data_IF_067112566030
#
_entry.id   IF_067112566030
#
_cell.length_a   1.000
_cell.length_b   1.000
_cell.length_c   1.000
_cell.angle_alpha   90.00
_cell.angle_beta   90.00
_cell.angle_gamma   90.00
#
_symmetry.space_group_name_H-M   'P 1'
#
loop_
_entity.id
_entity.type
_entity.pdbx_description
1 polymer ?
#
# COMPACT_ATOMS: atom_id res chain seq x y z
N UNK A 1 -15.65 -29.03 -27.67
CA UNK A 1 -14.58 -28.07 -27.93
C UNK A 1 -14.94 -26.77 -27.94
N UNK A 2 -15.20 -26.08 -26.79
CA UNK A 2 -14.74 -24.17 -26.84
C UNK A 2 -15.41 -23.78 -25.61
N UNK A 3 -14.50 -23.25 -24.46
CA UNK A 3 -14.59 -22.81 -23.57
C UNK A 3 -15.01 -21.36 -23.95
N UNK A 4 -16.11 -20.54 -23.02
CA UNK A 4 -15.93 -19.26 -23.32
C UNK A 4 -16.01 -18.73 -21.65
N UNK A 5 -15.07 -18.42 -21.36
CA UNK A 5 -14.73 -17.50 -19.66
C UNK A 5 -15.19 -16.25 -19.79
N UNK A 6 -16.33 -16.09 -19.83
CA UNK A 6 -16.76 -14.42 -19.66
C UNK A 6 -16.89 -13.59 -19.09
N UNK A 7 -16.33 -12.60 -19.15
CA UNK A 7 -15.82 -11.31 -18.25
C UNK A 7 -17.29 -11.31 -16.98
N UNK A 8 -16.92 -11.33 -15.86
CA UNK A 8 -17.55 -10.53 -14.55
C UNK A 8 -17.01 -9.40 -13.88
N UNK A 9 -16.81 -8.34 -14.20
CA UNK A 9 -15.96 -7.31 -13.73
C UNK A 9 -16.97 -6.14 -13.68
N UNK A 10 -18.07 -5.76 -13.28
CA UNK A 10 -19.32 -4.76 -13.73
C UNK A 10 -19.92 -4.62 -12.48
N UNK A 11 -20.01 -2.98 -12.32
CA UNK A 11 -20.89 -2.62 -11.03
C UNK A 11 -19.87 -2.33 -9.67
N UNK A 12 -19.53 -1.05 -9.73
CA UNK A 12 -20.27 -0.07 -8.66
C UNK A 12 -19.72 1.22 -9.83
N UNK A 13 -20.62 1.83 -10.34
CA UNK A 13 -20.57 3.02 -10.88
C UNK A 13 -22.27 3.66 -10.44
N UNK A 14 -21.61 5.03 -9.36
CA UNK A 14 -23.34 5.50 -9.32
C UNK A 14 -23.53 5.43 -7.74
N UNK A 15 -23.81 6.40 -7.20
CA UNK A 15 -24.23 7.28 -6.35
C UNK A 15 -23.22 8.17 -5.71
N UNK A 16 -23.37 9.40 -5.78
CA UNK A 16 -23.31 10.92 -5.14
C UNK A 16 -23.28 12.08 -6.14
N UNK A 17 -24.64 12.30 -7.11
CA UNK A 17 -24.38 14.09 -7.57
C UNK A 17 -24.84 14.54 -6.13
N UNK A 18 -24.29 15.37 -5.66
CA UNK A 18 -24.63 16.54 -5.08
C UNK A 18 -23.73 17.55 -5.39
N UNK A 19 -24.54 18.55 -6.03
CA UNK A 19 -23.59 20.15 -6.34
C UNK A 19 -23.16 20.54 -4.84
N UNK A 20 -21.43 20.80 -5.08
CA UNK A 20 -21.02 21.41 -4.28
C UNK A 20 -20.37 22.84 -5.09
N UNK A 21 -20.19 23.83 -3.85
CA UNK A 21 -19.94 25.02 -4.26
C UNK A 21 -18.06 25.28 -4.63
N UNK A 22 -17.98 25.99 -5.56
CA UNK A 22 -16.40 26.19 -6.15
C UNK A 22 -15.78 26.71 -5.02
N UNK A 23 -14.82 26.37 -4.35
CA UNK A 23 -13.92 26.77 -3.35
C UNK A 23 -13.81 26.20 -2.07
N UNK A 24 -13.22 24.71 -2.32
CA UNK A 24 -12.17 23.84 -1.28
C UNK A 24 -11.62 22.53 -1.61
N UNK A 25 -10.51 22.78 -1.86
CA UNK A 25 -9.73 21.32 -2.56
C UNK A 25 -10.11 20.70 -1.24
N UNK A 26 -11.39 19.31 -1.49
CA UNK A 26 -11.69 18.51 -0.03
C UNK A 26 -10.41 18.15 0.76
N UNK A 27 -10.53 18.59 1.67
CA UNK A 27 -9.00 17.85 2.91
C UNK A 27 -9.39 16.70 2.80
N UNK A 28 -8.43 15.46 2.44
CA UNK A 28 -8.61 14.26 1.65
C UNK A 28 -8.99 13.48 2.77
N UNK A 29 -9.83 12.72 3.26
CA UNK A 29 -10.34 12.29 4.08
C UNK A 29 -8.96 11.30 5.01
N UNK A 30 -8.92 11.44 6.33
CA UNK A 30 -8.15 10.64 6.89
C UNK A 30 -8.58 9.56 7.22
N UNK A 31 -9.41 9.53 7.57
CA UNK A 31 -10.15 8.32 7.82
C UNK A 31 -10.15 6.91 6.68
N UNK A 32 -9.98 7.67 5.87
CA UNK A 32 -9.89 6.61 4.54
C UNK A 32 -8.71 6.49 3.92
N UNK A 33 -8.05 7.36 4.19
CA UNK A 33 -6.49 7.63 3.45
C UNK A 33 -5.68 7.84 4.55
N UNK A 34 -4.32 7.02 4.16
CA UNK A 34 -3.26 7.52 5.12
C UNK A 34 -2.10 8.21 4.66
N UNK A 35 -1.68 9.03 4.68
CA UNK A 35 -0.80 10.02 4.36
C UNK A 35 0.45 9.34 4.82
N UNK A 36 1.29 8.85 4.00
CA UNK A 36 2.92 8.85 3.65
C UNK A 36 3.94 9.75 3.94
N UNK A 37 3.48 10.71 2.95
CA UNK A 37 4.92 11.59 2.33
C UNK A 37 4.35 12.42 1.68
N UNK A 38 5.27 13.79 1.46
CA UNK A 38 5.47 14.62 0.42
C UNK A 38 6.59 14.94 -0.31
N UNK A 39 6.62 15.02 -1.63
CA UNK A 39 7.73 15.27 -2.57
C UNK A 39 7.54 17.17 -2.38
N UNK A 40 8.06 18.15 -3.38
CA UNK A 40 8.34 19.38 -3.47
C UNK A 40 6.73 19.25 -4.74
N UNK A 41 6.33 18.18 -5.33
CA UNK A 41 5.51 18.27 -6.19
C UNK A 41 4.36 17.38 -6.57
N UNK A 42 4.01 16.66 -5.01
CA UNK A 42 3.44 15.54 -4.75
C UNK A 42 3.33 15.05 -3.77
N UNK A 43 2.02 15.06 -3.50
CA UNK A 43 1.59 14.13 -1.72
C UNK A 43 1.26 13.16 -1.88
N UNK A 44 1.66 11.68 -1.32
CA UNK A 44 1.43 10.48 -1.81
C UNK A 44 0.28 9.63 -0.43
N UNK A 45 -0.39 9.22 -1.00
CA UNK A 45 -1.64 8.42 0.01
C UNK A 45 -1.75 7.33 -0.76
N UNK A 46 -2.36 6.21 0.37
CA UNK A 46 -3.23 5.03 0.17
C UNK A 46 -4.66 4.87 0.73
N UNK A 47 -5.11 4.19 0.26
CA UNK A 47 -6.70 3.75 0.80
C UNK A 47 -6.65 3.04 1.88
N UNK A 48 -6.71 3.16 3.21
CA UNK A 48 -6.87 2.33 4.27
C UNK A 48 -8.02 0.94 4.49
N UNK A 49 -8.68 1.44 3.94
CA UNK A 49 -9.81 1.23 3.73
C UNK A 49 -10.28 -0.27 2.51
N UNK A 50 -9.90 0.15 1.63
CA UNK A 50 -9.67 -0.91 0.63
C UNK A 50 -8.20 -1.36 0.24
N UNK A 51 -7.55 -1.43 1.09
CA UNK A 51 -6.13 -2.11 0.90
C UNK A 51 -6.44 -3.52 1.79
N UNK A 52 -6.46 -4.38 1.03
CA UNK A 52 -6.64 -5.74 0.97
C UNK A 52 -5.61 -6.87 0.20
N UNK A 53 -6.04 -8.11 1.00
CA UNK A 53 -5.14 -9.42 0.04
C UNK A 53 -5.79 -9.67 -1.05
N UNK A 54 -4.86 -9.99 -2.23
CA UNK A 54 -5.48 -10.97 -3.00
C UNK A 54 -6.15 -11.83 -3.52
N UNK A 55 -7.43 -12.60 -4.18
CA UNK A 55 -7.66 -13.88 -4.12
C UNK A 55 -7.10 -14.75 -5.33
N UNK A 56 -6.61 -16.30 -5.08
CA UNK A 56 -6.44 -17.34 -6.14
C UNK A 56 -7.04 -17.10 -6.94
N UNK A 57 -7.00 -17.84 -8.05
CA UNK A 57 -8.06 -18.56 -9.17
C UNK A 57 -9.13 -19.53 -8.68
N UNK A 58 -8.67 -19.94 -7.10
CA UNK A 58 -9.88 -21.05 -6.69
C UNK A 58 -10.32 -20.56 -5.53
N UNK A 59 -10.36 -18.56 -5.37
CA UNK A 59 -11.56 -17.75 -4.36
C UNK A 59 -10.36 -17.88 -3.08
N UNK A 60 -9.11 -18.72 -2.94
CA UNK A 60 -8.46 -18.81 -1.60
C UNK A 60 -7.40 -16.94 -1.39
N UNK A 61 -7.49 -16.24 -0.33
CA UNK A 61 -6.98 -15.59 -0.32
C UNK A 61 -5.41 -15.66 -0.23
N UNK A 62 -4.83 -15.13 -0.95
CA UNK A 62 -3.52 -15.17 -1.12
C UNK A 62 -2.58 -13.79 -0.48
N UNK A 63 -2.21 -14.48 0.75
CA UNK A 63 -1.37 -13.21 1.82
C UNK A 63 -0.11 -12.67 1.44
N UNK A 64 0.52 -12.84 0.25
CA UNK A 64 1.78 -12.80 -0.48
C UNK A 64 1.57 -11.62 -1.47
N UNK A 65 0.06 -11.48 -1.77
CA UNK A 65 -0.08 -10.08 -2.67
C UNK A 65 -1.28 -9.11 -2.01
N UNK A 66 -0.94 -8.05 -2.34
CA UNK A 66 -1.49 -6.99 -1.58
C UNK A 66 -2.14 -6.29 -2.86
N UNK A 67 -3.44 -5.89 -2.37
CA UNK A 67 -3.81 -4.93 -3.80
C UNK A 67 -4.34 -3.48 -2.69
N UNK A 68 -3.76 -2.60 -3.44
CA UNK A 68 -4.01 -1.07 -2.82
C UNK A 68 -4.44 0.01 -3.86
N UNK A 69 -5.45 0.52 -3.38
CA UNK A 69 -5.35 2.14 -4.20
C UNK A 69 -4.88 2.93 -3.47
N UNK A 70 -3.97 4.05 -4.27
CA UNK A 70 -3.35 4.98 -3.72
C UNK A 70 -3.81 6.07 -4.49
N UNK A 71 -3.17 7.37 -3.56
CA UNK A 71 -3.27 8.79 -4.41
C UNK A 71 -2.45 9.27 -4.15
N UNK A 72 -2.43 10.25 -5.34
CA UNK A 72 -1.22 11.45 -5.39
C UNK A 72 -2.35 12.79 -5.78
N UNK A 73 -1.67 13.41 -4.54
CA UNK A 73 -2.12 14.96 -5.54
C UNK A 73 -0.86 15.89 -5.99
N UNK A 74 -0.99 16.71 -6.63
CA UNK A 74 -0.23 17.24 -7.60
C UNK A 74 -0.27 18.70 -7.46
N UNK A 75 0.77 19.11 -7.06
CA UNK A 75 0.79 20.86 -7.18
C UNK A 75 0.92 21.28 -8.71
N UNK A 76 1.06 22.80 -9.11
CA UNK A 76 0.47 23.51 -10.40
C UNK A 76 1.52 23.05 -11.13
N UNK A 77 3.26 22.79 -10.48
CA UNK A 77 3.88 22.52 -11.80
C UNK A 77 3.85 21.08 -11.99
N UNK A 78 3.43 20.38 -11.53
CA UNK A 78 3.59 18.70 -11.69
C UNK A 78 1.90 18.92 -12.73
N UNK A 79 0.89 19.70 -12.15
CA UNK A 79 -0.27 19.53 -13.31
C UNK A 79 0.16 20.00 -14.68
N UNK A 80 1.25 21.05 -14.77
CA UNK A 80 1.85 21.33 -15.84
C UNK A 80 2.84 20.46 -16.98
N UNK A 81 3.50 19.68 -15.84
CA UNK A 81 4.29 18.81 -16.63
C UNK A 81 3.41 17.99 -17.38
N UNK A 82 2.35 17.22 -16.83
CA UNK A 82 1.42 15.76 -17.56
C UNK A 82 0.48 16.74 -18.10
N UNK A 83 0.12 17.88 -18.07
CA UNK A 83 -0.74 18.39 -19.19
C UNK A 83 -0.22 18.49 -20.37
N UNK A 84 1.25 19.15 -20.54
CA UNK A 84 2.79 19.38 -21.03
C UNK A 84 3.17 17.58 -22.02
N UNK A 85 3.27 16.69 -21.23
CA UNK A 85 3.61 15.53 -21.60
C UNK A 85 2.17 14.98 -22.26
N UNK A 86 1.02 15.17 -22.01
CA UNK A 86 0.08 15.08 -22.56
C UNK A 86 -0.34 15.56 -24.14
N UNK A 87 -0.27 16.69 -23.92
CA UNK A 87 -0.01 17.84 -25.50
C UNK A 87 1.08 17.54 -26.72
N UNK A 88 1.84 16.81 -26.21
CA UNK A 88 3.59 16.35 -26.62
C UNK A 88 2.92 15.27 -27.17
N UNK A 89 2.51 14.04 -26.78
CA UNK A 89 2.18 12.91 -27.15
C UNK A 89 0.33 13.23 -27.93
N UNK A 90 0.47 14.07 -28.30
CA UNK A 90 -1.09 14.42 -28.89
C UNK A 90 -2.01 13.85 -28.62
N UNK A 91 -2.02 14.00 -26.87
CA UNK A 91 -3.20 13.58 -26.47
C UNK A 91 -4.46 14.09 -26.11
N UNK A 92 -5.93 13.91 -25.91
CA UNK A 92 -6.97 14.69 -25.81
C UNK A 92 -6.56 15.95 -24.67
N UNK A 93 -6.96 16.77 -24.26
CA UNK A 93 -6.68 17.48 -23.03
C UNK A 93 -8.41 17.90 -22.33
N UNK A 94 -9.50 17.20 -22.96
CA UNK A 94 -10.83 17.27 -21.95
C UNK A 94 -10.54 17.34 -20.90
N UNK A 95 -10.98 18.30 -20.09
CA UNK A 95 -11.18 18.21 -18.68
C UNK A 95 -9.73 18.08 -17.95
N UNK A 96 -8.76 18.34 -18.47
CA UNK A 96 -7.34 18.27 -17.45
C UNK A 96 -7.09 20.06 -17.41
N UNK A 97 -7.84 20.78 -17.52
CA UNK A 97 -7.18 22.04 -17.07
C UNK A 97 -8.22 22.18 -15.44
N UNK A 98 -8.54 20.71 -15.01
CA UNK A 98 -9.58 20.80 -13.69
C UNK A 98 -8.29 19.32 -12.83
N UNK A 99 -7.31 19.09 -13.72
CA UNK A 99 -6.17 18.15 -13.49
C UNK A 99 -5.99 18.53 -11.31
N UNK A 100 -6.29 17.49 -11.05
CA UNK A 100 -5.84 17.80 -9.55
C UNK A 100 -5.01 16.39 -8.86
N UNK A 101 -4.38 15.56 -9.91
CA UNK A 101 -3.67 14.30 -9.19
C UNK A 101 -4.03 13.33 -9.82
N UNK A 102 -3.55 11.87 -9.38
CA UNK A 102 -3.72 10.32 -9.79
C UNK A 102 -3.96 9.52 -8.68
N UNK A 103 -4.74 8.40 -9.49
CA UNK A 103 -5.35 7.23 -8.44
C UNK A 103 -3.84 5.93 -9.22
N UNK A 104 -3.48 5.57 -8.54
CA UNK A 104 -2.79 3.93 -9.02
C UNK A 104 -2.73 2.72 -8.44
N UNK A 105 -3.95 1.83 -8.85
CA UNK A 105 -4.15 0.56 -8.07
C UNK A 105 -2.87 -0.32 -8.51
N UNK A 106 -2.03 -0.37 -7.63
CA UNK A 106 -1.19 -1.68 -6.77
C UNK A 106 -1.56 -2.64 -6.66
N UNK A 107 -0.66 -4.08 -7.18
CA UNK A 107 -0.46 -5.67 -7.01
C UNK A 107 0.74 -5.05 -6.63
N UNK A 108 1.14 -5.82 -5.45
CA UNK A 108 2.45 -5.82 -4.34
C UNK A 108 2.69 -7.25 -4.26
N UNK A 109 3.30 -8.20 -5.42
CA UNK A 109 3.63 -9.56 -5.02
C UNK A 109 4.70 -9.46 -3.75
N UNK A 110 4.83 -9.68 -2.44
CA UNK A 110 5.26 -9.80 -1.44
C UNK A 110 6.29 -10.99 -1.80
N UNK A 111 6.21 -11.92 -2.84
CA UNK A 111 6.78 -13.32 -2.71
C UNK A 111 7.91 -13.16 -4.12
N UNK A 112 7.53 -12.73 -5.03
CA UNK A 112 8.36 -12.08 -6.24
C UNK A 112 9.47 -10.92 -5.63
N UNK A 113 9.11 -9.83 -4.48
CA UNK A 113 10.03 -8.78 -4.63
C UNK A 113 9.19 -7.62 -5.35
N UNK A 114 7.75 -7.59 -6.23
CA UNK A 114 7.76 -7.06 -7.40
C UNK A 114 6.47 -5.94 -7.06
N UNK A 115 6.02 -4.66 -7.44
CA UNK A 115 5.14 -4.15 -7.59
C UNK A 115 3.99 -3.38 -9.34
N UNK A 116 3.32 -4.23 -9.17
CA UNK A 116 2.91 -3.87 -10.40
C UNK A 116 1.88 -2.71 -10.22
N UNK A 117 1.42 -1.93 -11.22
CA UNK A 117 0.90 -1.26 -10.99
C UNK A 117 -0.35 -1.15 -12.37
N UNK A 118 -1.42 -1.93 -11.88
CA UNK A 118 -2.05 -2.23 -12.54
C UNK A 118 -3.04 -1.62 -13.69
N UNK A 119 -3.74 -0.46 -13.04
CA UNK A 119 -3.84 0.67 -13.53
C UNK A 119 -3.48 2.18 -12.80
N UNK A 120 -3.65 3.03 -13.67
CA UNK A 120 -3.03 5.04 -13.61
C UNK A 120 -4.43 5.50 -14.26
N UNK A 121 -4.97 6.17 -13.33
CA UNK A 121 -6.11 6.92 -13.46
C UNK A 121 -5.75 8.96 -13.13
N UNK A 122 -6.06 9.20 -14.34
CA UNK A 122 -5.63 10.96 -14.40
C UNK A 122 -7.21 11.64 -13.51
N UNK A 123 -7.14 12.42 -12.38
CA UNK A 123 -8.14 12.76 -11.43
C UNK A 123 -8.43 14.00 -12.23
N UNK A 124 -9.89 14.49 -12.09
CA UNK A 124 -10.10 15.94 -12.06
C UNK A 124 -10.58 16.49 -9.71
N UNK A 125 -10.79 17.85 -9.68
CA UNK A 125 -10.62 17.87 -8.52
C UNK A 125 -12.54 17.77 -7.88
N UNK A 126 -13.13 16.80 -8.41
CA UNK A 126 -14.29 16.09 -7.78
C UNK A 126 -13.67 14.62 -7.94
N UNK A 127 -12.17 14.30 -8.15
CA UNK A 127 -12.22 12.79 -8.05
C UNK A 127 -12.71 12.09 -9.17
N UNK A 128 -13.17 12.39 -10.00
CA UNK A 128 -13.72 12.01 -11.37
C UNK A 128 -12.42 11.35 -12.12
N UNK A 129 -12.20 10.46 -12.86
CA UNK A 129 -11.62 9.68 -13.72
C UNK A 129 -11.50 10.43 -15.14
N UNK A 130 -10.51 11.17 -15.37
CA UNK A 130 -10.36 11.94 -16.75
C UNK A 130 -9.68 11.40 -18.17
N UNK A 131 -8.87 9.82 -17.24
CA UNK A 131 -8.08 8.99 -18.11
C UNK A 131 -7.86 7.88 -17.52
N UNK A 132 -7.86 7.10 -18.06
CA UNK A 132 -7.11 5.21 -17.05
C UNK A 132 -6.27 4.65 -18.04
N UNK A 133 -5.32 4.55 -18.17
CA UNK A 133 -4.13 3.60 -18.55
C UNK A 133 -3.88 2.30 -17.66
N UNK A 134 -3.86 0.95 -18.70
CA UNK A 134 -4.24 -0.46 -17.75
C UNK A 134 -2.48 -0.81 -17.85
N UNK A 135 -1.99 -1.34 -16.72
CA UNK A 135 -0.48 -2.36 -16.56
C UNK A 135 0.17 -1.57 -16.95
N UNK A 136 0.49 -0.20 -16.18
CA UNK A 136 1.36 1.07 -16.66
C UNK A 136 2.85 0.53 -16.34
N UNK A 137 2.94 -0.22 -15.68
CA UNK A 137 4.30 -0.01 -14.65
C UNK A 137 4.76 -1.63 -13.98
N UNK A 138 5.52 -1.91 -14.08
CA UNK A 138 6.34 -3.35 -13.07
C UNK A 138 7.54 -3.06 -12.64
N UNK A 139 7.37 -2.46 -11.26
CA UNK A 139 8.60 -2.25 -10.86
C UNK A 139 9.43 -3.61 -9.60
N UNK A 140 10.78 -3.73 -9.39
CA UNK A 140 11.32 -4.74 -8.94
C UNK A 140 11.64 -3.66 -7.77
N UNK A 141 11.00 -4.42 -6.48
CA UNK A 141 11.36 -3.36 -5.42
C UNK A 141 12.85 -3.59 -4.50
N UNK A 142 13.89 -4.45 -5.38
CA UNK A 142 15.52 -4.48 -4.91
C UNK A 142 16.26 -3.31 -5.58
N UNK A 143 15.22 -3.30 -6.82
CA UNK A 143 16.05 -2.42 -7.83
C UNK A 143 15.80 -1.02 -7.37
N UNK A 144 15.03 -0.89 -6.13
CA UNK A 144 15.03 0.60 -5.65
C UNK A 144 16.14 0.34 -4.58
N UNK A 145 16.73 1.65 -4.46
CA UNK A 145 17.29 2.74 -3.48
C UNK A 145 16.38 3.01 -2.52
N UNK A 146 16.61 3.14 -1.49
CA UNK A 146 16.19 2.89 0.03
C UNK A 146 15.86 4.61 0.11
N UNK A 147 16.65 5.26 -0.35
CA UNK A 147 16.37 6.84 -0.59
C UNK A 147 15.27 7.36 -1.76
N UNK A 148 14.78 6.58 -2.16
CA UNK A 148 13.91 6.43 -3.39
C UNK A 148 12.75 6.90 -2.80
N UNK A 149 11.78 7.39 -3.29
CA UNK A 149 10.52 8.34 -2.89
C UNK A 149 9.54 6.82 -2.97
N UNK A 150 9.45 6.30 -4.11
CA UNK A 150 8.36 5.09 -4.64
C UNK A 150 8.73 3.82 -3.11
N UNK A 151 9.97 3.81 -3.36
CA UNK A 151 10.53 2.62 -2.08
C UNK A 151 9.80 2.67 -0.78
N UNK A 152 10.04 4.07 -0.39
CA UNK A 152 9.71 4.38 0.87
C UNK A 152 7.93 4.50 0.97
N UNK A 153 7.76 4.87 -0.22
CA UNK A 153 5.92 4.91 -0.32
C UNK A 153 5.46 3.13 -0.39
N UNK A 154 6.08 2.20 -0.85
CA UNK A 154 5.79 0.72 -1.18
C UNK A 154 6.36 0.36 0.41
N UNK A 155 7.40 0.25 0.74
CA UNK A 155 7.14 -0.08 2.51
C UNK A 155 6.59 0.69 3.56
N UNK A 156 6.40 1.63 3.20
CA UNK A 156 4.81 2.39 4.35
C UNK A 156 3.49 1.33 3.84
N UNK A 157 3.31 1.04 2.77
CA UNK A 157 1.80 0.00 2.43
C UNK A 157 2.61 -1.16 3.42
N UNK A 158 3.60 -1.74 3.04
CA UNK A 158 3.80 -2.79 3.46
C UNK A 158 3.76 -3.24 4.75
N UNK A 159 4.77 -2.31 5.41
CA UNK A 159 4.19 -2.70 7.09
C UNK A 159 2.75 -2.23 7.39
N UNK A 160 2.03 -1.15 6.95
CA UNK A 160 0.89 -1.09 7.24
C UNK A 160 0.47 -2.37 7.47
N UNK A 161 0.54 -2.89 6.13
CA UNK A 161 -0.30 -4.40 5.83
C UNK A 161 0.04 -5.19 6.93
N UNK A 162 1.71 -5.17 7.06
CA UNK A 162 1.78 -6.42 8.37
C UNK A 162 1.00 -6.06 9.95
N UNK A 163 1.23 -4.53 10.02
CA UNK A 163 0.64 -4.17 11.07
C UNK A 163 -0.99 -4.43 11.26
N UNK A 164 -1.82 -4.84 10.26
CA UNK A 164 -3.20 -4.69 10.41
C UNK A 164 -3.88 -6.06 9.53
N UNK A 165 -3.32 -7.04 9.33
CA UNK A 165 -2.84 -8.11 9.07
C UNK A 165 -4.20 -8.80 8.96
N UNK A 166 -5.19 -9.22 10.37
CA UNK A 166 -6.46 -9.63 10.98
C UNK A 166 -7.69 -8.28 9.91
N UNK A 167 -7.50 -7.33 10.44
CA UNK A 167 -7.96 -6.39 9.61
C UNK A 167 -8.39 -6.46 7.87
N UNK A 168 -7.28 -6.66 7.54
CA UNK A 168 -7.02 -7.12 5.97
C UNK A 168 -7.47 -8.18 5.53
N UNK A 169 -7.08 -9.44 6.29
CA UNK A 169 -8.65 -10.96 6.23
C UNK A 169 -9.49 -10.65 5.75
N UNK A 170 -10.33 -9.55 7.20
CA UNK A 170 -11.62 -9.36 6.91
C UNK A 170 -12.17 -8.78 6.17
N UNK A 171 -11.24 -7.80 4.93
CA UNK A 171 -11.86 -6.96 4.10
C UNK A 171 -11.33 -8.02 2.79
N UNK A 172 -10.96 -8.70 2.56
CA UNK A 172 -10.11 -9.23 1.65
C UNK A 172 -11.52 -10.23 0.72
N UNK A 173 -11.54 -10.57 -0.33
CA UNK A 173 -12.29 -11.03 -0.86
C UNK A 173 -11.77 -12.68 -0.98
N UNK A 174 -12.55 -13.77 -0.61
CA UNK A 174 -11.84 -15.15 -0.63
C UNK A 174 -12.29 -15.69 0.69
N UNK A 175 -11.65 -16.66 0.90
CA UNK A 175 -11.42 -17.84 1.61
C UNK A 175 -10.25 -18.07 2.36
N UNK A 176 -9.73 -17.80 3.87
CA UNK A 176 -8.44 -18.19 4.00
C UNK A 176 -8.33 -19.41 4.43
N UNK A 177 -7.11 -19.90 3.68
CA UNK A 177 -6.70 -21.40 4.19
C UNK A 177 -6.74 -21.75 5.02
N UNK A 178 -6.81 -23.33 5.32
CA UNK A 178 -6.52 -23.92 7.16
C UNK A 178 -5.16 -23.83 6.93
N UNK A 179 -4.10 -24.00 6.31
CA UNK A 179 -2.83 -23.80 6.52
C UNK A 179 -2.62 -22.18 6.78
N UNK A 180 -2.91 -21.52 5.99
CA UNK A 180 -2.45 -19.77 6.58
C UNK A 180 -2.98 -19.69 7.39
N UNK A 181 -4.13 -20.24 8.04
CA UNK A 181 -4.78 -20.03 9.59
C UNK A 181 -3.71 -20.80 10.51
N UNK A 182 -3.43 -21.79 10.54
CA UNK A 182 -2.81 -22.68 11.34
C UNK A 182 -1.34 -21.64 11.03
N UNK A 183 -0.84 -21.09 10.41
CA UNK A 183 0.42 -20.84 10.00
C UNK A 183 0.30 -19.25 11.27
N UNK A 184 -0.48 -18.70 10.80
CA UNK A 184 -0.97 -17.45 11.60
C UNK A 184 -1.12 -17.60 13.19
N UNK A 185 -1.86 -18.66 13.68
CA UNK A 185 -2.20 -18.57 14.82
C UNK A 185 -0.76 -19.00 15.66
N UNK A 186 -0.06 -19.86 14.86
CA UNK A 186 1.29 -20.59 15.59
C UNK A 186 2.43 -19.31 15.79
N UNK A 187 2.12 -17.99 14.24
CA UNK A 187 2.75 -16.59 14.40
C UNK A 187 2.16 -15.96 15.56
N UNK A 188 0.81 -15.95 16.12
CA UNK A 188 0.55 -15.44 17.48
C UNK A 188 0.87 -16.05 18.50
N UNK A 189 0.96 -17.08 18.69
CA UNK A 189 1.76 -17.94 19.76
C UNK A 189 3.10 -17.49 19.99
N UNK A 190 3.73 -17.69 18.95
CA UNK A 190 5.76 -17.05 19.33
C UNK A 190 5.71 -16.00 19.99
N UNK A 191 4.53 -14.98 18.45
CA UNK A 191 4.90 -13.26 19.21
C UNK A 191 4.29 -13.31 21.06
N UNK A 192 3.42 -14.33 21.63
CA UNK A 192 3.32 -14.19 22.80
C UNK A 192 3.53 -15.00 24.08
N UNK A 193 4.29 -16.02 23.70
CA UNK A 193 5.55 -16.75 24.70
C UNK A 193 6.50 -15.82 24.91
N UNK A 194 6.42 -15.58 26.56
CA UNK A 194 7.89 -14.80 27.02
C UNK A 194 9.01 -15.22 26.82
N UNK A 195 9.66 -13.86 26.20
CA UNK A 195 11.23 -14.41 26.28
C UNK A 195 11.72 -14.96 27.73
N UNK A 196 11.50 -15.86 28.02
CA UNK A 196 11.78 -16.35 29.52
C UNK A 196 13.23 -17.11 28.90
N UNK A 197 14.03 -17.28 28.64
CA UNK A 197 14.97 -18.10 28.83
C UNK A 197 16.67 -17.14 28.97
N UNK A 198 16.78 -16.56 30.10
CA UNK A 198 18.43 -16.30 30.41
C UNK A 198 18.43 -17.05 31.59
N UNK A 199 18.97 -18.40 31.76
CA UNK A 199 19.86 -19.35 32.38
C UNK A 199 21.59 -18.19 32.73
N UNK A 200 21.37 -17.17 33.61
CA UNK A 200 22.52 -17.07 34.52
C UNK A 200 22.44 -17.60 36.14
N UNK A 201 22.83 -18.24 36.20
CA UNK A 201 23.31 -19.01 37.48
C UNK A 201 24.37 -18.16 38.14
N UNK A 202 23.91 -18.06 39.63
CA UNK A 202 25.13 -16.73 39.91
C UNK A 202 26.15 -18.43 40.62
N UNK A 203 27.36 -18.64 40.42
CA UNK A 203 28.42 -19.63 41.27
C UNK A 203 28.66 -18.85 42.13
N UNK A 204 28.56 -19.55 43.50
CA UNK A 204 28.86 -18.70 44.69
C UNK A 204 29.99 -19.43 45.34
N UNK A 205 30.93 -18.86 45.82
CA UNK A 205 32.84 -19.32 46.76
C UNK A 205 33.52 -19.72 45.76
N UNK A 206 34.97 -19.12 46.69
CA UNK A 206 35.61 -18.44 47.92
C UNK A 206 36.78 -18.19 48.27
N UNK A 207 36.61 -17.05 48.75
CA UNK A 207 37.79 -16.92 49.86
C UNK A 207 39.27 -16.19 49.46
N UNK A 208 39.82 -15.71 50.16
CA UNK A 208 40.99 -14.97 50.77
C UNK A 208 41.78 -14.53 49.81
N UNK A 209 43.28 -13.70 50.52
CA UNK A 209 43.30 -13.15 51.49
C UNK A 209 43.96 -12.05 51.34
N UNK A 210 44.05 -10.80 52.47
CA UNK A 210 45.20 -9.76 53.12
C UNK A 210 45.48 -8.74 51.90
N UNK A 211 45.86 -7.30 52.13
CA UNK A 211 46.60 -6.51 53.10
C UNK A 211 47.48 -5.86 51.75
N UNK A 212 46.97 -4.22 52.88
CA UNK A 212 48.01 -3.46 52.94
C UNK A 212 49.08 -3.06 51.58
N UNK A 213 48.68 -1.93 51.10
CA UNK A 213 48.95 -0.45 51.90
C UNK A 213 48.96 0.56 50.80
N UNK A 214 48.48 1.71 51.57
CA UNK A 214 48.97 2.82 51.56
C UNK A 214 49.65 3.71 50.26
N UNK A 215 49.37 4.67 49.90
CA UNK A 215 48.99 6.31 50.81
C UNK A 215 48.29 6.95 49.78
#
# INVERSE_FOLDING_TARGET
>A
MQKKWGAALLVCAALFMGTRPASAAEEIPKHIYEWVQSTARQGYYFNKEQIQYASDAHGYIDLTKIVVPTLRIYDNIQIQDVVSKRRWRMLPLNGYSDLTGAAEYLLIDLRAGVVHVTSHEDLDSHWGTLSREENTKEITLSSLSNKDVEKKFFDAIINYAVGHQEEMIRRSRGILSDADRAALEKKKEKLAEPADNTPEKPAKKDKKEKKKNKK
#
